data_IF_658938453079
#
_entry.id   IF_658938453079
#
_cell.length_a   1.000
_cell.length_b   1.000
_cell.length_c   1.000
_cell.angle_alpha   90.00
_cell.angle_beta   90.00
_cell.angle_gamma   90.00
#
_symmetry.space_group_name_H-M   'P 1'
#
loop_
_entity.id
_entity.type
_entity.pdbx_description
1 polymer ?
#
# COMPACT_ATOMS: atom_id res chain seq x y z
N UNK A 1 -18.01 -1.65 2.02
CA UNK A 1 -17.42 -0.59 0.99
C UNK A 1 -15.56 -0.38 1.46
N UNK A 2 -15.01 -0.87 1.35
CA UNK A 2 -13.04 -0.38 1.79
C UNK A 2 -12.85 0.76 0.95
N UNK A 3 -12.57 1.95 1.51
CA UNK A 3 -12.54 3.29 0.36
C UNK A 3 -11.25 3.78 0.50
N UNK A 4 -10.69 3.37 -0.62
CA UNK A 4 -9.01 3.38 -0.90
C UNK A 4 -8.55 4.79 -0.25
N UNK A 5 -9.76 5.89 -0.17
CA UNK A 5 -9.64 7.36 0.26
C UNK A 5 -8.60 7.12 2.11
N UNK A 6 -9.53 6.19 2.53
CA UNK A 6 -9.05 5.88 3.85
C UNK A 6 -7.72 5.16 4.77
N UNK A 7 -7.15 4.51 3.21
CA UNK A 7 -6.26 4.06 3.17
C UNK A 7 -4.74 4.81 2.84
N UNK A 8 -5.47 5.56 2.34
CA UNK A 8 -4.43 6.74 1.84
C UNK A 8 -3.91 7.66 2.55
N UNK A 9 -5.41 8.25 3.41
CA UNK A 9 -5.39 8.75 4.49
C UNK A 9 -4.02 8.60 5.68
N UNK A 10 -4.60 6.97 5.82
CA UNK A 10 -3.52 6.28 7.20
C UNK A 10 -2.37 6.72 6.74
N UNK A 11 -1.82 6.07 5.32
CA UNK A 11 -0.33 5.79 4.58
C UNK A 11 0.08 7.04 4.79
N UNK A 12 -0.42 8.74 4.81
CA UNK A 12 0.10 9.94 4.95
C UNK A 12 0.13 10.08 6.01
N UNK A 13 -0.13 9.61 6.84
CA UNK A 13 -0.05 9.79 8.35
C UNK A 13 1.60 9.03 8.57
N UNK A 14 2.25 8.19 8.00
CA UNK A 14 3.57 7.63 8.48
C UNK A 14 3.81 7.12 9.50
N UNK A 15 3.03 7.11 10.39
CA UNK A 15 3.04 6.80 12.14
C UNK A 15 2.93 5.27 12.51
N UNK A 16 3.77 4.24 12.19
CA UNK A 16 3.29 3.05 12.68
C UNK A 16 4.54 2.59 13.25
N UNK A 17 4.52 1.26 13.56
CA UNK A 17 5.43 0.63 13.92
C UNK A 17 6.12 -0.33 13.55
N UNK A 18 7.79 -0.17 13.31
CA UNK A 18 8.56 -1.45 12.59
C UNK A 18 9.70 -2.03 13.42
N UNK A 19 9.64 -3.34 12.95
CA UNK A 19 10.35 -4.81 13.71
C UNK A 19 11.71 -4.45 12.87
N UNK A 20 12.96 -4.68 14.04
CA UNK A 20 14.03 -4.47 13.33
C UNK A 20 13.86 -6.10 13.80
N UNK A 21 14.47 -6.88 12.34
CA UNK A 21 14.68 -8.45 12.39
C UNK A 21 15.60 -8.66 13.34
N UNK A 22 15.53 -10.13 13.70
CA UNK A 22 17.06 -10.55 14.77
C UNK A 22 17.99 -10.86 13.84
N UNK A 23 18.88 -9.58 14.18
CA UNK A 23 19.68 -9.86 13.40
C UNK A 23 21.19 -10.62 14.39
N UNK A 24 21.07 -11.50 13.76
CA UNK A 24 22.21 -13.00 14.26
C UNK A 24 21.67 -13.46 15.71
N UNK A 25 21.35 -14.98 15.66
CA UNK A 25 21.09 -15.68 16.62
C UNK A 25 21.13 -15.70 18.32
N UNK A 26 20.28 -14.35 18.36
CA UNK A 26 19.44 -14.63 19.61
C UNK A 26 17.81 -14.02 19.52
N UNK A 27 17.66 -15.19 20.03
CA UNK A 27 16.16 -15.15 19.96
C UNK A 27 15.80 -14.50 20.87
N UNK A 28 16.31 -13.02 21.53
CA UNK A 28 15.68 -12.36 22.64
C UNK A 28 15.35 -11.24 21.93
N UNK A 29 13.51 -11.11 22.39
CA UNK A 29 13.13 -9.60 21.83
C UNK A 29 13.35 -8.88 20.34
N UNK A 30 12.60 -9.33 19.59
CA UNK A 30 12.37 -8.36 18.32
C UNK A 30 11.97 -7.32 18.41
N UNK A 31 12.55 -5.99 18.92
CA UNK A 31 12.67 -5.11 19.77
C UNK A 31 11.38 -4.26 18.56
N UNK A 32 9.96 -3.99 18.75
CA UNK A 32 9.31 -3.52 17.75
C UNK A 32 9.30 -1.68 18.40
N UNK A 33 9.47 -1.21 17.41
CA UNK A 33 9.67 0.84 18.00
C UNK A 33 8.71 1.66 17.04
N UNK A 34 8.54 2.56 17.82
CA UNK A 34 7.28 3.06 17.26
C UNK A 34 8.47 4.41 16.60
N UNK A 35 7.59 4.51 15.01
CA UNK A 35 8.30 5.27 14.45
C UNK A 35 7.72 6.15 13.05
N UNK A 36 7.82 7.47 13.06
CA UNK A 36 7.45 8.28 11.67
C UNK A 36 8.29 8.36 11.07
N UNK A 37 7.16 8.48 9.90
CA UNK A 37 8.45 8.37 7.89
C UNK A 37 8.82 9.83 7.96
N UNK A 38 9.98 10.24 7.69
CA UNK A 38 10.04 11.71 7.04
C UNK A 38 9.46 11.92 5.60
N UNK A 39 9.03 10.57 4.94
CA UNK A 39 8.22 11.11 3.50
C UNK A 39 7.26 12.16 3.89
N UNK A 40 7.43 13.13 3.09
CA UNK A 40 6.54 14.51 2.48
C UNK A 40 5.20 14.34 1.55
N UNK A 41 5.79 12.98 0.79
CA UNK A 41 5.09 13.20 -0.68
C UNK A 41 4.63 11.45 -0.65
N UNK A 42 3.54 11.01 -0.68
CA UNK A 42 3.08 9.76 -1.23
C UNK A 42 2.54 10.19 -2.99
N UNK A 43 3.04 8.96 -3.92
CA UNK A 43 2.99 8.49 -5.27
C UNK A 43 1.97 7.52 -5.08
N UNK A 44 0.77 7.68 -5.50
CA UNK A 44 -0.67 7.08 -6.08
C UNK A 44 -0.71 6.50 -7.46
N UNK A 45 -1.11 5.39 -7.72
CA UNK A 45 -1.44 5.03 -9.05
C UNK A 45 -2.83 4.98 -9.26
N UNK A 46 -3.61 6.28 -8.55
CA UNK A 46 -4.97 6.28 -8.38
C UNK A 46 -5.22 6.23 -10.38
N UNK A 47 -6.83 5.96 -11.20
CA UNK A 47 -6.38 6.14 -12.38
C UNK A 47 -5.61 5.46 -13.07
N UNK A 48 -4.74 4.54 -12.79
CA UNK A 48 -4.09 3.62 -13.37
C UNK A 48 -4.88 2.62 -14.48
N UNK A 49 -5.73 2.27 -13.86
CA UNK A 49 -6.65 0.93 -14.13
C UNK A 49 -7.92 1.45 -15.06
N UNK A 50 -8.27 2.55 -14.97
CA UNK A 50 -9.49 3.65 -15.37
C UNK A 50 -8.62 4.06 -17.31
N UNK A 51 -7.11 4.38 -17.02
CA UNK A 51 -6.45 5.34 -18.49
C UNK A 51 -6.41 3.66 -19.27
N UNK A 52 -5.80 2.59 -18.35
CA UNK A 52 -5.47 1.52 -19.29
C UNK A 52 -5.82 0.33 -19.46
N UNK A 53 -7.17 0.52 -19.06
CA UNK A 53 -8.51 -0.82 -19.35
C UNK A 53 -8.17 -1.47 -18.57
N UNK A 54 -7.20 -1.28 -17.07
CA UNK A 54 -7.09 -2.66 -16.21
C UNK A 54 -7.85 -3.50 -15.70
N UNK A 55 -9.08 -2.75 -15.12
CA UNK A 55 -10.38 -3.87 -14.55
C UNK A 55 -10.79 -4.73 -15.38
N UNK A 56 -10.87 -5.97 -15.03
CA UNK A 56 -11.38 -7.11 -15.75
C UNK A 56 -12.87 -7.16 -16.29
N UNK A 57 -13.38 -5.96 -16.12
CA UNK A 57 -14.81 -5.69 -16.73
C UNK A 57 -14.66 -5.31 -17.97
N UNK A 58 -13.44 -4.53 -18.16
CA UNK A 58 -12.76 -4.34 -19.97
C UNK A 58 -12.01 -5.06 -20.61
N UNK A 59 -11.79 -6.10 -19.82
CA UNK A 59 -11.28 -7.39 -20.67
C UNK A 59 -12.30 -8.36 -21.03
N UNK A 60 -13.60 -8.53 -20.03
CA UNK A 60 -14.96 -8.94 -20.46
C UNK A 60 -15.51 -8.11 -21.75
N UNK A 61 -15.34 -7.21 -21.56
CA UNK A 61 -16.22 -6.08 -22.52
C UNK A 61 -15.20 -6.52 -24.55
N UNK A 62 -14.19 -6.43 -23.81
CA UNK A 62 -12.98 -6.90 -24.94
C UNK A 62 -13.52 -8.10 -25.70
N UNK A 63 -13.66 -9.11 -25.15
CA UNK A 63 -13.63 -10.61 -25.17
C UNK A 63 -15.25 -10.64 -25.61
N UNK A 64 -16.30 -9.56 -25.40
CA UNK A 64 -17.73 -9.84 -25.99
C UNK A 64 -17.68 -9.05 -26.89
N UNK A 65 -16.69 -8.22 -28.03
CA UNK A 65 -16.17 -8.07 -28.60
C UNK A 65 -16.57 -5.95 -28.84
N UNK A 66 -16.56 -5.81 -27.73
CA UNK A 66 -16.00 -4.04 -27.29
C UNK A 66 -17.34 -3.70 -26.52
#
# INVERSE_FOLDING_TARGET
DLNIGIALWLAAGGDGWVNEGASGNCEKTAQRHKYKSEARILLVGSGADEQCAGYGRHKTKYRQGG
#
